data_IF_972180237284
#
_entry.id   IF_972180237284
#
_cell.length_a   1.000
_cell.length_b   1.000
_cell.length_c   1.000
_cell.angle_alpha   90.00
_cell.angle_beta   90.00
_cell.angle_gamma   90.00
#
_symmetry.space_group_name_H-M   'P 1'
#
loop_
_entity.id
_entity.type
_entity.pdbx_description
1 polymer ?
#
# COMPACT_ATOMS: atom_id res chain seq x y z
N UNK A 1 -20.04 -5.41 29.99
CA UNK A 1 -20.64 -4.74 31.15
C UNK A 1 -19.41 -5.27 32.14
N UNK A 2 -18.72 -4.48 33.06
CA UNK A 2 -18.14 -4.87 34.01
C UNK A 2 -19.01 -4.40 35.80
N UNK A 3 -19.21 -5.45 36.42
CA UNK A 3 -19.80 -4.55 38.12
C UNK A 3 -18.68 -4.46 39.29
N UNK A 4 -19.07 -3.63 39.52
CA UNK A 4 -18.07 -3.22 40.91
C UNK A 4 -18.88 -3.43 41.70
N UNK A 5 -18.66 -4.74 42.86
CA UNK A 5 -19.26 -4.94 44.26
C UNK A 5 -19.36 -3.66 45.22
N UNK A 6 -17.99 -3.30 45.17
CA UNK A 6 -17.40 -2.20 46.33
C UNK A 6 -18.57 -1.12 46.34
N UNK A 7 -18.66 -0.47 44.72
CA UNK A 7 -19.35 0.62 44.33
C UNK A 7 -20.84 0.31 44.31
N UNK A 8 -21.48 -0.75 43.97
CA UNK A 8 -22.17 -1.24 43.80
C UNK A 8 -23.44 -0.62 42.50
N UNK A 9 -22.28 -0.77 40.95
CA UNK A 9 -21.95 -0.08 39.90
C UNK A 9 -21.76 -0.62 38.62
N UNK A 10 -22.41 -0.43 37.77
CA UNK A 10 -21.94 -1.13 36.33
C UNK A 10 -21.29 -0.56 35.23
N UNK A 11 -20.04 -0.51 35.03
CA UNK A 11 -19.07 0.23 34.27
C UNK A 11 -19.08 -0.93 32.73
N UNK A 12 -18.82 -0.23 31.58
CA UNK A 12 -18.56 -0.51 30.44
C UNK A 12 -16.93 -0.43 29.88
N UNK A 13 -16.22 -2.01 30.20
CA UNK A 13 -14.79 -2.26 29.67
C UNK A 13 -15.05 -1.18 28.90
N UNK A 14 -15.16 -1.65 27.47
CA UNK A 14 -14.91 -0.85 26.27
C UNK A 14 -14.54 0.63 26.58
N UNK A 15 -15.55 1.56 26.69
CA UNK A 15 -16.02 2.88 26.88
C UNK A 15 -15.56 3.28 27.92
N UNK A 16 -14.77 2.23 28.96
CA UNK A 16 -13.41 2.56 30.38
C UNK A 16 -12.03 3.17 30.15
N UNK A 17 -12.06 2.35 28.93
CA UNK A 17 -10.77 2.29 28.43
C UNK A 17 -10.08 2.76 27.29
N UNK A 18 -11.22 2.47 26.69
CA UNK A 18 -10.70 2.65 24.92
C UNK A 18 -11.31 4.07 24.49
N UNK A 19 -12.46 4.65 24.86
CA UNK A 19 -13.23 6.23 24.74
C UNK A 19 -11.83 7.33 24.44
N UNK A 20 -12.23 7.56 22.79
CA UNK A 20 -11.37 8.93 22.30
C UNK A 20 -12.28 10.02 22.89
N UNK A 21 -11.61 11.01 23.63
CA UNK A 21 -12.08 12.26 24.23
C UNK A 21 -12.91 12.25 25.36
N UNK A 22 -14.03 13.50 25.43
CA UNK A 22 -14.64 13.55 26.63
C UNK A 22 -15.57 12.43 26.15
N UNK A 23 -15.99 11.49 26.66
CA UNK A 23 -17.16 10.59 26.75
C UNK A 23 -18.29 11.42 27.64
N UNK A 24 -19.11 11.56 26.26
CA UNK A 24 -20.39 11.83 27.08
C UNK A 24 -21.72 11.28 28.12
N UNK A 25 -21.24 9.64 27.95
CA UNK A 25 -21.53 9.17 28.52
C UNK A 25 -20.70 8.64 30.24
N UNK A 26 -20.37 9.85 30.89
CA UNK A 26 -19.95 9.66 32.08
C UNK A 26 -20.35 8.36 32.88
N UNK A 27 -22.31 7.95 32.89
CA UNK A 27 -22.32 6.76 33.72
C UNK A 27 -21.94 5.70 33.52
N UNK A 28 -21.05 5.30 32.56
CA UNK A 28 -20.38 4.02 32.09
C UNK A 28 -19.03 3.97 31.94
N UNK A 29 -18.58 5.21 32.17
CA UNK A 29 -16.99 5.43 32.53
C UNK A 29 -16.53 5.48 33.88
N UNK A 30 -16.70 6.83 34.30
CA UNK A 30 -16.04 7.20 35.56
C UNK A 30 -17.22 7.34 36.53
N UNK A 31 -18.34 7.39 36.02
CA UNK A 31 -19.54 7.88 37.76
C UNK A 31 -19.92 6.17 38.06
N UNK A 32 -20.06 5.16 36.71
CA UNK A 32 -20.47 4.08 37.21
C UNK A 32 -22.14 4.12 37.30
N UNK A 33 -22.46 3.28 36.10
CA UNK A 33 -24.35 3.18 36.41
C UNK A 33 -25.00 2.27 37.46
N UNK A 34 -25.87 2.41 38.33
CA UNK A 34 -26.49 2.59 39.14
C UNK A 34 -28.40 2.69 39.07
N UNK A 35 -28.78 3.09 38.30
CA UNK A 35 -30.04 3.10 38.10
C UNK A 35 -30.41 2.01 37.65
N UNK A 36 -30.67 0.99 37.83
CA UNK A 36 -31.22 -0.49 38.09
C UNK A 36 -32.74 -0.79 37.34
N UNK A 37 -33.69 0.36 37.55
CA UNK A 37 -34.81 0.35 37.14
C UNK A 37 -34.97 0.83 35.76
N UNK A 38 -33.68 1.46 35.26
CA UNK A 38 -33.27 2.06 33.71
C UNK A 38 -33.02 0.98 32.56
N UNK A 39 -33.14 -0.64 33.52
CA UNK A 39 -32.47 -1.59 32.58
C UNK A 39 -33.71 -2.85 32.47
N UNK A 40 -35.09 -2.72 32.87
CA UNK A 40 -35.58 -3.74 32.80
C UNK A 40 -36.56 -3.64 31.66
N UNK A 41 -36.35 -2.24 30.78
CA UNK A 41 -37.25 -2.47 29.23
C UNK A 41 -36.75 -2.54 28.37
N UNK A 42 -37.03 -3.25 27.39
CA UNK A 42 -36.89 -3.83 25.65
C UNK A 42 -36.24 -3.00 24.50
N UNK A 43 -37.08 -1.53 24.69
CA UNK A 43 -36.31 -0.41 23.93
C UNK A 43 -35.41 0.28 23.75
N UNK A 44 -34.89 0.91 22.91
CA UNK A 44 -34.25 2.46 23.54
C UNK A 44 -34.50 3.61 24.43
N UNK A 45 -35.97 3.66 24.47
CA UNK A 45 -36.27 4.50 25.13
C UNK A 45 -36.72 4.55 26.65
N UNK A 46 -36.36 3.09 27.01
CA UNK A 46 -37.02 2.63 28.50
C UNK A 46 -35.95 1.79 28.85
N UNK A 47 -34.69 1.52 28.20
CA UNK A 47 -33.57 0.86 28.52
C UNK A 47 -32.22 1.65 28.19
N UNK A 48 -31.69 2.18 29.29
CA UNK A 48 -30.17 2.81 28.91
C UNK A 48 -29.05 1.89 29.34
N UNK A 49 -29.35 0.79 28.93
CA UNK A 49 -27.91 -0.35 28.57
C UNK A 49 -27.97 -0.12 26.92
N UNK A 50 -29.03 -0.57 26.71
CA UNK A 50 -29.46 -0.73 25.49
C UNK A 50 -29.26 0.84 24.00
N UNK A 51 -29.95 1.78 24.69
CA UNK A 51 -29.50 2.98 24.33
C UNK A 51 -27.68 3.31 24.21
N UNK A 52 -27.20 2.87 25.04
CA UNK A 52 -25.79 2.83 25.57
C UNK A 52 -24.87 1.90 24.36
N UNK A 53 -25.45 0.99 24.01
CA UNK A 53 -25.10 -0.23 23.05
C UNK A 53 -24.93 0.66 21.84
N UNK A 54 -26.11 0.98 21.37
CA UNK A 54 -25.76 1.75 19.89
C UNK A 54 -25.63 3.22 19.58
N UNK A 55 -24.87 3.82 21.04
CA UNK A 55 -24.36 5.05 21.09
C UNK A 55 -23.00 5.28 20.16
N UNK A 56 -22.90 6.50 19.36
CA UNK A 56 -21.74 6.32 18.96
C UNK A 56 -20.22 6.19 19.63
N UNK A 57 -20.30 6.96 20.79
CA UNK A 57 -18.96 6.53 21.50
C UNK A 57 -18.69 5.20 22.10
N UNK A 58 -20.11 4.19 22.21
CA UNK A 58 -19.68 3.14 22.61
C UNK A 58 -19.20 2.42 21.76
N UNK A 59 -20.02 2.39 19.55
CA UNK A 59 -19.69 1.81 18.86
C UNK A 59 -18.05 2.52 18.27
N UNK A 60 -17.27 3.43 18.60
CA UNK A 60 -16.16 4.24 18.77
C UNK A 60 -15.28 3.04 19.48
N UNK A 61 -15.71 2.92 20.48
CA UNK A 61 -14.54 2.49 22.03
C UNK A 61 -14.45 0.90 21.55
N UNK A 62 -15.70 0.44 21.22
CA UNK A 62 -16.04 -1.17 20.87
C UNK A 62 -14.67 -1.66 19.45
N UNK A 63 -14.91 -0.83 18.38
CA UNK A 63 -14.09 -0.30 17.52
C UNK A 63 -12.30 -0.66 17.79
N UNK A 64 -12.46 0.71 18.62
CA UNK A 64 -10.84 0.62 18.75
C UNK A 64 -10.12 -0.73 19.71
N UNK A 65 -10.93 -1.23 20.57
CA UNK A 65 -10.83 -2.10 22.07
C UNK A 65 -10.65 -3.53 20.61
N UNK A 66 -11.58 -3.85 19.48
CA UNK A 66 -11.11 -4.99 18.67
C UNK A 66 -9.71 -4.68 18.01
N UNK A 67 -9.49 -3.28 17.56
CA UNK A 67 -8.46 -3.14 16.56
C UNK A 67 -7.09 -3.47 17.63
N UNK A 68 -7.33 -3.33 18.91
CA UNK A 68 -6.31 -3.69 20.06
C UNK A 68 -6.04 -5.47 20.18
N UNK A 69 -7.26 -5.88 20.09
CA UNK A 69 -7.17 -7.35 20.20
C UNK A 69 -6.51 -7.89 19.29
N UNK A 70 -6.73 -7.29 17.54
CA UNK A 70 -6.40 -7.94 16.51
C UNK A 70 -4.59 -7.68 16.27
N UNK A 71 -4.18 -6.75 16.94
CA UNK A 71 -3.06 -6.02 17.29
C UNK A 71 -2.04 -6.99 18.34
N UNK A 72 -2.62 -7.17 19.32
CA UNK A 72 -2.00 -8.00 20.52
C UNK A 72 -1.93 -9.26 20.17
N UNK A 73 -3.09 -9.66 18.94
CA UNK A 73 -3.06 -11.51 18.14
C UNK A 73 -1.74 -11.76 17.50
N UNK A 74 -1.49 -10.38 17.04
CA UNK A 74 -1.24 -10.72 15.62
C UNK A 74 0.70 -9.81 16.03
N UNK A 75 0.54 -9.46 16.90
CA UNK A 75 1.76 -8.83 17.74
C UNK A 75 2.27 -7.80 16.21
N UNK A 76 1.22 -6.99 15.99
CA UNK A 76 1.59 -5.96 14.90
C UNK A 76 0.76 -4.75 15.09
N UNK A 77 1.77 -3.50 15.00
CA UNK A 77 0.94 -2.22 14.94
C UNK A 77 0.82 -1.83 14.04
N UNK A 78 0.00 -0.29 13.92
CA UNK A 78 -0.33 0.39 12.86
C UNK A 78 0.79 0.55 11.77
N UNK A 79 1.90 0.82 12.14
CA UNK A 79 3.01 0.96 12.15
C UNK A 79 3.84 -0.02 11.37
N UNK A 80 3.22 -1.20 11.60
CA UNK A 80 4.43 -2.83 10.90
C UNK A 80 3.22 -2.34 9.69
N UNK A 81 1.75 -2.35 9.56
CA UNK A 81 0.40 -2.33 7.96
C UNK A 81 1.55 -1.31 7.75
N UNK A 82 1.81 0.12 7.74
CA UNK A 82 2.45 1.04 6.88
C UNK A 82 3.76 0.91 6.60
N UNK A 83 4.52 0.07 7.09
CA UNK A 83 5.73 -0.37 6.62
C UNK A 83 5.61 -1.65 6.13
N UNK A 84 4.96 -2.46 5.84
CA UNK A 84 4.62 -3.41 5.40
C UNK A 84 3.49 -3.13 3.74
N UNK A 85 3.09 -2.22 3.66
CA UNK A 85 2.22 -1.60 2.50
C UNK A 85 3.38 -0.98 1.61
N UNK A 86 4.34 -0.32 2.40
CA UNK A 86 5.54 0.64 1.60
C UNK A 86 6.23 -0.47 1.15
N UNK A 87 6.84 -1.71 1.88
CA UNK A 87 7.71 -2.67 1.25
C UNK A 87 7.06 -3.14 0.18
N UNK A 88 5.61 -3.24 -0.38
CA UNK A 88 4.68 -4.06 -1.17
C UNK A 88 5.48 -2.84 -2.29
N UNK A 89 4.41 -2.02 -2.10
CA UNK A 89 5.09 -0.80 -3.37
C UNK A 89 6.54 -0.52 -3.67
N UNK A 90 7.45 -0.23 -2.97
CA UNK A 90 8.57 -0.71 -3.66
C UNK A 90 9.22 -1.37 -4.37
N UNK A 91 8.34 -3.07 -4.01
CA UNK A 91 8.59 -4.00 -4.42
C UNK A 91 8.18 -3.89 -5.81
N UNK A 92 6.51 -3.67 -6.30
CA UNK A 92 5.87 -3.55 -7.36
C UNK A 92 6.54 -2.22 -8.30
N UNK A 93 7.16 -1.57 -7.82
CA UNK A 93 7.61 -0.22 -7.98
C UNK A 93 9.35 -0.95 -9.21
N UNK A 94 9.85 -1.50 -8.64
CA UNK A 94 11.13 -2.80 -8.86
C UNK A 94 10.78 -3.42 -9.77
N UNK A 95 9.24 -4.31 -9.81
CA UNK A 95 9.20 -5.20 -10.87
C UNK A 95 8.79 -4.37 -11.83
N UNK A 96 8.38 -3.05 -11.71
CA UNK A 96 7.49 -2.49 -12.98
C UNK A 96 9.09 -2.32 -13.82
N UNK A 97 9.70 -1.56 -13.14
CA UNK A 97 10.92 -1.03 -14.02
C UNK A 97 11.99 -2.28 -14.22
N UNK A 98 11.75 -3.73 -13.82
CA UNK A 98 12.35 -4.18 -14.13
C UNK A 98 11.70 -4.74 -16.24
N UNK A 99 10.18 -4.58 -16.03
CA UNK A 99 9.63 -4.85 -17.31
C UNK A 99 10.04 -4.14 -18.42
N UNK A 100 10.59 -2.80 -17.68
CA UNK A 100 10.69 -1.51 -18.78
C UNK A 100 12.20 -1.77 -19.46
N UNK A 101 13.13 -2.43 -18.39
CA UNK A 101 14.65 -2.66 -18.69
C UNK A 101 14.41 -3.81 -19.99
N UNK A 102 13.83 -4.83 -19.52
CA UNK A 102 13.72 -6.29 -20.08
C UNK A 102 12.83 -6.05 -21.30
N UNK A 103 12.18 -5.16 -21.58
CA UNK A 103 12.02 -4.86 -22.76
C UNK A 103 12.50 -3.97 -24.21
N UNK A 104 13.22 -3.34 -23.21
CA UNK A 104 13.85 -2.14 -23.87
C UNK A 104 15.23 -2.94 -24.10
N UNK A 105 16.11 -4.22 -23.42
CA UNK A 105 16.94 -4.55 -23.44
C UNK A 105 16.87 -5.75 -24.77
N UNK A 106 15.77 -6.23 -24.82
CA UNK A 106 14.71 -7.76 -25.66
C UNK A 106 14.75 -6.71 -27.34
N UNK A 107 14.21 -5.66 -27.25
CA UNK A 107 13.83 -4.57 -28.30
C UNK A 107 15.37 -4.34 -28.88
N UNK A 108 16.33 -3.85 -28.15
CA UNK A 108 17.81 -3.89 -28.53
C UNK A 108 18.52 -5.06 -28.75
N UNK A 109 18.53 -5.95 -28.47
CA UNK A 109 19.03 -6.96 -28.95
C UNK A 109 18.86 -7.82 -30.18
N UNK A 110 17.22 -7.72 -30.10
CA UNK A 110 16.48 -8.26 -31.39
C UNK A 110 17.16 -7.16 -32.79
N UNK A 111 17.35 -6.07 -32.59
CA UNK A 111 17.75 -4.69 -33.32
C UNK A 111 16.49 -4.26 -34.31
N UNK A 112 15.53 -4.14 -33.01
CA UNK A 112 14.14 -3.49 -33.49
C UNK A 112 14.32 -2.29 -33.19
N UNK A 113 13.67 -1.51 -33.88
CA UNK A 113 13.74 -0.05 -33.74
C UNK A 113 12.54 0.16 -32.48
N UNK A 114 12.71 0.52 -31.29
CA UNK A 114 11.79 1.08 -30.01
C UNK A 114 10.86 1.91 -30.15
N UNK A 115 10.95 3.09 -30.97
CA UNK A 115 10.06 3.88 -30.84
C UNK A 115 9.09 4.19 -32.32
N UNK A 116 7.92 4.72 -32.20
CA UNK A 116 6.97 5.27 -33.48
C UNK A 116 7.79 6.47 -33.78
N UNK A 117 6.64 6.59 -35.35
CA UNK A 117 6.93 8.31 -35.69
C UNK A 117 6.27 9.40 -34.96
N UNK A 118 5.25 8.71 -34.33
CA UNK A 118 4.30 9.37 -32.77
C UNK A 118 3.56 8.68 -32.10
N UNK A 119 4.64 9.06 -30.92
CA UNK A 119 3.92 7.97 -29.73
C UNK A 119 2.84 9.21 -29.15
N UNK A 120 2.12 9.94 -29.28
CA UNK A 120 1.02 10.93 -28.71
C UNK A 120 -0.10 10.06 -28.32
N UNK A 121 -1.04 9.98 -27.56
CA UNK A 121 -2.29 9.18 -27.37
C UNK A 121 -3.04 9.29 -28.43
N UNK A 122 -3.43 10.47 -28.84
CA UNK A 122 -4.33 10.73 -30.47
C UNK A 122 -3.73 10.64 -31.47
N UNK A 123 -2.13 10.06 -31.99
CA UNK A 123 -1.17 9.80 -32.62
C UNK A 123 -1.65 8.08 -33.60
N UNK A 124 -0.75 7.83 -34.17
CA UNK A 124 -1.63 6.80 -34.71
C UNK A 124 -1.79 5.32 -34.37
N UNK A 125 -2.07 4.10 -34.76
CA UNK A 125 -2.66 3.36 -34.45
C UNK A 125 -1.48 2.25 -33.78
N UNK A 126 -0.05 2.27 -33.97
CA UNK A 126 0.83 1.77 -33.87
C UNK A 126 2.19 3.35 -33.30
N UNK A 127 2.45 3.03 -32.04
CA UNK A 127 2.94 3.93 -30.96
C UNK A 127 4.99 3.47 -30.89
N UNK A 128 5.31 2.51 -31.64
CA UNK A 128 6.65 1.67 -31.36
C UNK A 128 6.20 0.53 -31.17
N UNK A 129 7.59 0.24 -31.05
CA UNK A 129 7.25 -1.42 -30.65
C UNK A 129 7.43 -1.36 -28.97
N UNK A 130 8.40 -0.80 -28.05
CA UNK A 130 8.10 -0.32 -26.73
C UNK A 130 7.10 -0.22 -26.10
N UNK A 131 6.21 1.48 -26.53
CA UNK A 131 4.65 1.46 -25.70
C UNK A 131 3.87 0.15 -26.21
N UNK A 132 3.88 -0.13 -27.30
CA UNK A 132 2.89 -1.04 -27.55
C UNK A 132 2.97 -2.82 -27.15
N UNK A 133 4.53 -2.96 -26.86
CA UNK A 133 4.89 -4.48 -25.77
C UNK A 133 4.31 -3.85 -24.76
N UNK A 134 4.73 -2.78 -24.00
CA UNK A 134 4.18 -2.79 -22.56
C UNK A 134 2.27 -2.45 -22.29
N UNK A 135 1.56 -2.04 -23.93
CA UNK A 135 0.22 -2.40 -23.73
C UNK A 135 -0.50 -3.39 -23.84
N UNK A 136 0.57 -4.52 -24.50
CA UNK A 136 0.37 -5.67 -24.58
C UNK A 136 0.69 -6.73 -23.33
N UNK A 137 1.52 -6.14 -22.44
CA UNK A 137 1.89 -6.64 -21.27
C UNK A 137 0.66 -6.19 -19.94
N UNK A 138 0.16 -5.35 -19.96
CA UNK A 138 -1.31 -4.49 -19.35
C UNK A 138 -1.89 -6.23 -19.05
N UNK A 139 -2.08 -6.70 -19.81
CA UNK A 139 -3.09 -8.07 -19.28
C UNK A 139 -2.33 -9.11 -18.10
N UNK A 140 -1.31 -8.78 -17.67
CA UNK A 140 -0.61 -9.72 -16.92
C UNK A 140 -0.54 -8.94 -15.49
N UNK A 141 0.19 -7.63 -15.19
CA UNK A 141 0.77 -7.43 -14.45
C UNK A 141 1.02 -6.16 -14.20
N UNK A 142 1.44 -5.15 -14.87
CA UNK A 142 1.43 -3.49 -15.46
C UNK A 142 0.71 -3.14 -15.76
N UNK A 143 -1.00 -3.23 -15.40
CA UNK A 143 -1.88 -2.93 -16.00
C UNK A 143 -2.17 -1.45 -14.77
N UNK A 144 -2.42 -1.35 -13.66
CA UNK A 144 -2.24 -0.34 -12.80
C UNK A 144 -1.18 0.95 -12.74
N UNK A 145 -0.32 0.31 -12.82
CA UNK A 145 1.34 1.40 -13.09
C UNK A 145 0.96 2.39 -14.40
N UNK A 146 0.68 1.28 -15.73
CA UNK A 146 0.29 1.95 -17.24
C UNK A 146 -0.94 3.18 -16.77
N UNK A 147 -2.02 2.67 -16.54
CA UNK A 147 -3.27 3.49 -16.62
C UNK A 147 -3.25 4.06 -15.58
N UNK A 148 -2.71 3.99 -14.16
CA UNK A 148 -3.28 4.73 -12.89
C UNK A 148 -2.20 5.80 -12.65
N UNK A 149 -1.17 5.31 -13.07
CA UNK A 149 -0.21 6.21 -12.36
C UNK A 149 0.10 7.48 -13.35
N UNK A 150 0.27 8.70 -12.75
CA UNK A 150 0.09 10.05 -12.58
C UNK A 150 1.55 10.34 -14.06
N UNK A 151 0.91 10.91 -15.33
CA UNK A 151 2.32 11.47 -16.12
C UNK A 151 3.95 10.50 -16.19
N UNK A 152 4.73 11.41 -15.31
CA UNK A 152 6.33 10.68 -15.78
C UNK A 152 6.30 9.14 -15.23
N UNK A 153 5.07 9.25 -13.77
CA UNK A 153 5.42 7.61 -12.97
C UNK A 153 4.75 6.76 -13.66
N UNK A 154 4.32 6.68 -14.72
CA UNK A 154 4.40 5.68 -15.95
C UNK A 154 5.49 5.29 -16.17
N UNK A 155 6.68 6.09 -16.39
CA UNK A 155 8.11 5.80 -16.62
C UNK A 155 8.00 5.40 -18.80
N UNK A 156 7.58 5.44 -19.21
CA UNK A 156 7.20 5.27 -20.64
C UNK A 156 7.54 6.38 -21.58
N UNK A 157 7.90 7.79 -20.83
CA UNK A 157 8.42 8.80 -21.83
C UNK A 157 9.78 8.39 -22.57
N UNK A 158 10.32 9.15 -23.69
CA UNK A 158 11.16 8.97 -23.79
C UNK A 158 12.88 9.28 -23.74
N UNK A 159 12.34 10.55 -22.70
CA UNK A 159 13.70 10.62 -22.18
C UNK A 159 13.76 9.83 -20.81
N UNK A 160 13.12 8.94 -20.27
CA UNK A 160 13.09 7.79 -19.36
C UNK A 160 13.54 6.74 -20.26
N UNK A 161 12.98 6.26 -21.15
CA UNK A 161 13.55 5.74 -22.47
C UNK A 161 15.02 5.34 -22.07
N UNK A 162 15.93 6.61 -22.84
CA UNK A 162 17.32 6.72 -22.84
C UNK A 162 17.86 6.58 -21.86
N UNK A 163 17.40 7.20 -20.85
CA UNK A 163 18.34 7.30 -19.01
C UNK A 163 18.28 5.40 -18.78
N UNK A 164 17.18 4.68 -19.03
CA UNK A 164 17.36 3.43 -19.01
C UNK A 164 18.00 2.31 -19.92
N UNK A 165 18.40 2.67 -21.36
CA UNK A 165 19.17 2.46 -22.44
C UNK A 165 20.14 2.96 -21.68
N UNK A 166 20.74 4.13 -21.15
CA UNK A 166 22.01 4.51 -20.76
C UNK A 166 22.58 3.58 -20.15
N UNK A 167 22.01 3.49 -18.84
CA UNK A 167 22.28 2.92 -17.63
C UNK A 167 22.81 1.18 -18.31
N UNK A 168 21.35 0.47 -18.98
CA UNK A 168 21.92 -0.85 -19.77
C UNK A 168 23.15 -0.61 -20.41
N UNK A 169 23.21 0.19 -21.33
CA UNK A 169 24.73 0.22 -21.94
C UNK A 169 25.61 -0.08 -21.34
N UNK A 170 26.13 1.36 -20.12
CA UNK A 170 26.72 0.90 -18.67
C UNK A 170 27.18 -0.13 -18.30
N UNK A 171 25.91 -0.84 -17.61
CA UNK A 171 26.29 -1.99 -17.35
C UNK A 171 27.08 -3.13 -18.17
N UNK A 172 26.52 -3.17 -19.67
CA UNK A 172 26.89 -4.13 -20.38
C UNK A 172 28.11 -3.68 -20.63
N UNK A 173 28.67 -2.63 -21.07
CA UNK A 173 30.39 -2.12 -21.05
C UNK A 173 31.02 -2.18 -19.94
N UNK A 174 30.90 -2.57 -18.85
CA UNK A 174 31.41 -2.71 -17.47
C UNK A 174 31.76 -4.04 -17.49
N UNK A 175 30.75 -4.88 -17.83
CA UNK A 175 30.81 -6.38 -17.88
C UNK A 175 32.02 -6.75 -19.11
N UNK A 176 32.11 -6.14 -20.11
CA UNK A 176 32.97 -6.32 -21.47
C UNK A 176 34.28 -6.28 -20.70
N UNK A 177 34.27 -4.73 -20.42
CA UNK A 177 35.73 -4.45 -19.75
C UNK A 177 35.95 -5.31 -19.11
N UNK A 178 35.48 -6.01 -17.58
CA UNK A 178 35.91 -6.96 -16.84
C UNK A 178 36.39 -8.53 -17.61
N UNK A 179 36.04 -8.83 -18.86
CA UNK A 179 35.51 -10.11 -19.10
C UNK A 179 37.19 -9.90 -20.06
N UNK A 180 37.53 -8.44 -20.61
CA UNK A 180 39.10 -8.17 -21.61
C UNK A 180 39.84 -8.17 -20.21
N UNK A 181 39.54 -7.46 -19.19
CA UNK A 181 40.63 -7.94 -17.97
C UNK A 181 40.95 -9.33 -17.55
N UNK A 182 40.09 -10.09 -17.47
CA UNK A 182 40.49 -11.30 -17.12
C UNK A 182 40.89 -12.50 -18.46
N UNK A 183 40.70 -11.89 -19.40
CA UNK A 183 41.30 -12.21 -20.87
C UNK A 183 42.50 -11.84 -20.88
N UNK A 184 43.51 -12.31 -20.42
CA UNK A 184 45.29 -11.88 -20.32
C UNK A 184 46.00 -12.04 -21.67
N UNK A 185 45.29 -11.71 -22.33
CA UNK A 185 45.79 -12.08 -24.27
C UNK A 185 45.87 -10.78 -24.57
N UNK A 186 45.80 -9.39 -24.38
CA UNK A 186 46.28 -8.00 -24.44
C UNK A 186 47.53 -8.09 -24.37
N UNK A 187 48.55 -8.75 -24.57
CA UNK A 187 50.08 -7.90 -24.96
C UNK A 187 49.64 -6.60 -25.32
N UNK A 188 50.20 -5.53 -24.59
CA UNK A 188 50.26 -4.09 -25.26
C UNK A 188 51.14 -3.87 -26.24
N UNK A 189 50.79 -3.25 -27.35
CA UNK A 189 51.83 -2.63 -28.44
C UNK A 189 52.77 -1.87 -27.98
N UNK A 190 54.14 -2.53 -28.29
CA UNK A 190 55.26 -1.70 -27.83
C UNK A 190 55.63 -0.33 -28.73
#
# INVERSE_FOLDING_TARGET
>A
MEFSANENKVYCFECRHFSVGECSEKAFTTNGFDTWMKCTGESLKNNKLVEHKVSEGHVNSAAMYKVYLESKQHNKTVMDHISEAHRQLVQRNREYIKILSDTLHLTGAQNIAERGHNEHEEGPENKGNFPEILNFLKKYDIHEKLTEAAGNAKYTHHNIQNAISDILCDIILDEIKEEIRECKILCSPC
#
